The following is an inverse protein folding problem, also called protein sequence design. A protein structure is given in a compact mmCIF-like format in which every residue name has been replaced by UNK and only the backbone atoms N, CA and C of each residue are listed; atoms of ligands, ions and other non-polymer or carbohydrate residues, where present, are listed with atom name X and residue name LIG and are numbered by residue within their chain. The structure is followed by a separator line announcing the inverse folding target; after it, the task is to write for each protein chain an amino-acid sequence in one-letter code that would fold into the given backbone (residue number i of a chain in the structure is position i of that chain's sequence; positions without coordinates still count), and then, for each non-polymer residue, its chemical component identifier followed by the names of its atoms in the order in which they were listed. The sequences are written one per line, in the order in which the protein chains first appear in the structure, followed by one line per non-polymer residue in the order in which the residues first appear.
data_IF_991139908767
#
_entry.id   IF_991139908767
#
_cell.length_a   1.000
_cell.length_b   1.000
_cell.length_c   1.000
_cell.angle_alpha   90.00
_cell.angle_beta   90.00
_cell.angle_gamma   90.00
#
_symmetry.space_group_name_H-M   'P 1'
#
loop_
_entity.id
_entity.type
_entity.pdbx_description
1 polymer ?
#
# COMPACT_ATOMS: atom_id res chain seq x y z
N UNK A 1 19.15 18.47 -7.10
CA UNK A 1 17.37 18.80 -7.28
C UNK A 1 16.65 17.58 -6.35
N UNK A 2 15.69 18.21 -6.01
CA UNK A 2 15.04 17.10 -5.23
C UNK A 2 13.85 16.80 -6.19
N UNK A 3 13.02 15.71 -6.09
CA UNK A 3 11.59 15.26 -6.79
C UNK A 3 11.03 14.88 -5.39
N UNK A 4 10.11 15.67 -5.14
CA UNK A 4 8.97 14.65 -4.03
C UNK A 4 7.58 14.69 -4.07
N UNK A 5 7.54 13.14 -4.35
CA UNK A 5 5.47 13.20 -4.51
C UNK A 5 4.78 12.78 -2.91
N UNK A 6 3.51 13.47 -2.58
CA UNK A 6 2.52 13.05 -2.01
C UNK A 6 1.57 11.92 -2.43
N UNK A 7 1.38 10.60 -1.88
CA UNK A 7 -0.04 10.05 -2.18
C UNK A 7 -0.75 9.49 -0.87
N UNK A 8 -1.99 10.71 -0.47
CA UNK A 8 -2.39 10.23 0.18
C UNK A 8 -3.67 9.37 0.11
N UNK A 9 -4.12 8.97 1.07
CA UNK A 9 -5.63 8.06 1.28
C UNK A 9 -4.95 6.79 0.57
N UNK A 10 -3.92 6.34 0.70
CA UNK A 10 -3.86 4.57 0.11
C UNK A 10 -4.28 3.97 1.40
N UNK A 11 -5.39 3.01 0.85
CA UNK A 11 -6.13 2.03 1.88
C UNK A 11 -5.29 1.27 1.92
N UNK A 12 -5.43 0.56 3.27
CA UNK A 12 -4.49 -0.17 3.79
C UNK A 12 -5.47 -2.14 3.20
N UNK A 13 -5.66 -2.37 2.14
CA UNK A 13 -6.55 -3.33 2.36
C UNK A 13 -5.04 -4.59 2.76
N UNK A 14 -6.04 -5.77 3.80
CA UNK A 14 -6.03 -6.95 4.29
C UNK A 14 -7.00 -8.26 2.91
N UNK A 15 -6.64 -9.25 2.65
CA UNK A 15 -7.43 -10.20 2.75
C UNK A 15 -8.19 -10.85 3.86
N UNK A 16 -9.51 -10.59 3.45
CA UNK A 16 -9.90 -11.21 5.23
C UNK A 16 -9.92 -12.87 5.10
N UNK A 17 -9.54 -13.60 3.88
CA UNK A 17 -9.12 -15.17 4.20
C UNK A 17 -8.15 -15.55 3.25
N UNK A 18 -7.41 -15.80 3.73
CA UNK A 18 -5.69 -16.50 2.96
C UNK A 18 -6.38 -17.45 1.66
N UNK A 19 -5.96 -17.00 0.51
CA UNK A 19 -5.86 -18.05 -0.57
C UNK A 19 -5.82 -19.41 -0.11
N UNK A 20 -7.10 -20.59 -0.77
CA UNK A 20 -6.99 -21.59 -0.58
C UNK A 20 -5.66 -22.72 -1.23
N UNK A 21 -5.23 -23.28 -1.15
CA UNK A 21 -4.06 -24.05 -1.35
C UNK A 21 -4.44 -24.32 -2.84
N UNK A 22 -3.65 -24.14 -4.08
CA UNK A 22 -3.92 -24.19 -5.50
C UNK A 22 -3.42 -25.49 -5.65
N UNK A 23 -4.93 -26.40 -5.85
CA UNK A 23 -5.42 -27.75 -6.14
C UNK A 23 -4.85 -28.52 -7.64
N UNK A 24 -4.04 -29.03 -8.15
CA UNK A 24 -4.45 -29.48 -9.50
C UNK A 24 -6.18 -29.36 -10.07
N UNK A 25 -6.33 -28.96 -11.09
CA UNK A 25 -7.75 -28.75 -11.75
C UNK A 25 -8.33 -27.46 -11.26
N UNK A 26 -8.39 -26.88 -9.78
CA UNK A 26 -9.40 -25.80 -9.36
C UNK A 26 -8.17 -24.59 -9.27
N UNK A 27 -8.73 -23.74 -9.89
CA UNK A 27 -8.13 -22.20 -9.62
C UNK A 27 -8.33 -21.13 -8.62
N UNK A 28 -6.73 -20.79 -8.27
CA UNK A 28 -7.18 -20.44 -6.86
C UNK A 28 -8.61 -19.53 -6.57
N UNK A 29 -9.41 -19.72 -5.74
CA UNK A 29 -10.92 -18.90 -4.79
C UNK A 29 -10.36 -17.45 -4.24
N UNK A 30 -10.30 -16.64 -5.16
CA UNK A 30 -10.09 -15.49 -4.39
C UNK A 30 -11.40 -14.80 -4.09
N UNK A 31 -11.71 -14.41 -2.46
CA UNK A 31 -12.83 -13.88 -1.78
C UNK A 31 -11.93 -12.33 -2.02
N UNK A 32 -13.65 -11.88 -2.59
CA UNK A 32 -14.14 -10.27 -2.87
C UNK A 32 -13.79 -9.64 -1.88
N UNK A 33 -13.63 -10.01 -0.58
CA UNK A 33 -13.85 -9.34 0.89
C UNK A 33 -12.04 -8.90 1.49
N UNK A 34 -12.61 -7.59 1.48
CA UNK A 34 -11.08 -6.63 2.04
C UNK A 34 -11.38 -6.45 3.19
N UNK A 35 -10.89 -6.46 4.44
CA UNK A 35 -10.38 -5.88 5.57
C UNK A 35 -9.85 -4.40 4.98
N UNK A 36 -10.90 -3.54 5.55
CA UNK A 36 -10.03 -2.08 5.57
C UNK A 36 -9.42 -1.93 7.02
N UNK A 37 -7.98 -1.38 6.93
CA UNK A 37 -7.09 -1.02 8.03
C UNK A 37 -6.98 0.04 8.15
N UNK A 38 -7.51 1.04 7.40
CA UNK A 38 -7.43 2.55 7.42
C UNK A 38 -6.69 3.35 6.27
N UNK A 39 -6.54 4.47 6.30
CA UNK A 39 -5.46 5.13 5.24
C UNK A 39 -4.41 5.50 5.82
N UNK A 40 -2.78 5.08 4.82
CA UNK A 40 -1.80 5.73 4.85
C UNK A 40 -1.63 6.99 4.17
N UNK A 41 -0.29 7.69 4.24
CA UNK A 41 -0.33 8.44 2.87
C UNK A 41 1.16 7.95 2.94
N UNK A 42 1.72 7.99 1.87
CA UNK A 42 3.04 8.15 1.27
C UNK A 42 3.31 9.28 1.16
N UNK A 43 5.01 9.41 1.56
CA UNK A 43 5.69 10.61 0.91
C UNK A 43 7.16 9.89 0.50
N UNK A 44 7.15 10.22 -0.58
CA UNK A 44 8.70 9.88 -1.22
C UNK A 44 9.48 10.99 -1.71
N UNK A 45 10.96 11.33 -1.56
CA UNK A 45 11.71 11.73 -2.13
C UNK A 45 12.47 11.30 -2.78
N UNK A 46 12.89 11.47 -4.14
CA UNK A 46 13.92 11.42 -5.12
C UNK A 46 15.01 12.26 -5.36
N UNK A 47 16.19 11.94 -4.70
CA UNK A 47 17.05 12.47 -5.18
C UNK A 47 18.15 12.24 -6.64
N UNK A 48 17.54 13.36 -7.44
CA UNK A 48 18.27 13.05 -8.72
C UNK A 48 19.99 13.33 -9.09
N UNK A 49 20.48 13.61 -8.20
CA UNK A 49 21.96 13.60 -8.24
C UNK A 49 22.52 12.64 -7.76
N UNK A 50 22.20 11.59 -7.08
CA UNK A 50 22.81 10.22 -6.56
C UNK A 50 21.62 8.77 -6.87
N UNK A 51 20.25 9.51 -7.60
CA UNK A 51 18.90 8.49 -7.44
C UNK A 51 18.93 7.62 -6.10
N UNK A 52 18.81 8.56 -5.52
CA UNK A 52 18.41 7.69 -3.34
C UNK A 52 17.37 8.21 -3.66
N UNK A 53 15.78 7.28 -3.09
CA UNK A 53 14.74 7.19 -3.30
C UNK A 53 14.39 7.58 -1.80
N UNK A 54 13.71 7.98 -0.61
CA UNK A 54 13.57 8.38 0.63
C UNK A 54 12.00 8.21 0.77
N UNK A 55 11.73 6.59 1.04
CA UNK A 55 10.21 6.83 1.35
C UNK A 55 9.40 6.41 2.56
N UNK A 56 8.52 6.92 3.63
CA UNK A 56 7.68 7.18 4.54
C UNK A 56 6.45 6.97 4.59
N UNK A 57 6.04 6.11 5.16
CA UNK A 57 4.25 6.09 5.09
C UNK A 57 4.13 6.46 6.12
N UNK A 58 3.35 7.63 6.33
CA UNK A 58 2.82 7.83 7.73
C UNK A 58 1.16 7.80 7.75
N UNK A 59 0.67 7.64 9.28
CA UNK A 59 -0.42 7.39 9.62
C UNK A 59 -1.23 8.69 9.71
N UNK A 60 -2.53 8.47 8.44
CA UNK A 60 -2.97 9.63 8.56
C UNK A 60 -3.21 10.77 9.18
N UNK A 61 -2.55 12.13 9.28
CA UNK A 61 -3.49 12.99 10.30
C UNK A 61 -4.84 13.11 9.93
N UNK A 62 -5.45 13.08 10.82
CA UNK A 62 -7.04 13.71 11.36
C UNK A 62 -6.58 15.17 12.09
N UNK A 63 -6.98 16.36 11.47
CA UNK A 63 -7.19 17.24 11.81
C UNK A 63 -8.59 17.14 12.43
N UNK A 64 -8.65 16.90 14.00
CA UNK A 64 -9.82 17.60 14.67
C UNK A 64 -10.04 18.93 15.06
#
# INVERSE_FOLDING_TARGET
MLSVDEKSQIQALERTQPSLPMKKGRLGTMAHDYKRNGTTTLFAALNVLDGTVIGKNMQRHRHQ
#
